data_IF_237162737685
#
_entry.id   IF_237162737685
#
_cell.length_a   1.000
_cell.length_b   1.000
_cell.length_c   1.000
_cell.angle_alpha   90.00
_cell.angle_beta   90.00
_cell.angle_gamma   90.00
#
_symmetry.space_group_name_H-M   'P 1'
#
loop_
_entity.id
_entity.type
_entity.pdbx_description
1 polymer ?
#
# COMPACT_ATOMS: atom_id res chain seq x y z
N UNK A 1 -16.24 8.62 21.81
CA UNK A 1 -15.50 7.67 21.85
C UNK A 1 -14.34 9.01 21.75
N UNK A 2 -13.08 8.99 22.81
CA UNK A 2 -12.51 10.37 22.69
C UNK A 2 -11.67 10.64 21.43
N UNK A 3 -11.63 11.51 20.15
CA UNK A 3 -11.16 12.15 19.33
C UNK A 3 -9.50 11.42 19.11
N UNK A 4 -8.98 10.79 20.43
CA UNK A 4 -7.69 10.59 20.73
C UNK A 4 -7.36 9.52 20.70
N UNK A 5 -8.33 8.49 20.75
CA UNK A 5 -8.47 7.15 21.17
C UNK A 5 -8.47 6.61 19.51
N UNK A 6 -9.35 7.33 19.01
CA UNK A 6 -9.78 6.78 17.54
C UNK A 6 -7.96 7.39 16.33
N UNK A 7 -7.69 8.37 16.49
CA UNK A 7 -6.45 8.44 16.15
C UNK A 7 -5.12 7.59 16.38
N UNK A 8 -5.09 7.42 17.80
CA UNK A 8 -4.28 6.17 17.77
C UNK A 8 -4.55 5.04 17.14
N UNK A 9 -5.78 4.59 17.20
CA UNK A 9 -6.07 2.96 16.66
C UNK A 9 -5.61 3.53 15.02
N UNK A 10 -6.01 4.87 14.34
CA UNK A 10 -5.15 4.31 12.61
C UNK A 10 -3.77 4.68 12.51
N UNK A 11 -3.02 5.47 13.82
CA UNK A 11 -1.99 5.39 13.42
C UNK A 11 -1.27 3.79 13.56
N UNK A 12 -1.88 3.09 14.68
CA UNK A 12 -1.25 1.57 14.75
C UNK A 12 -1.45 0.98 13.53
N UNK A 13 -2.99 0.96 13.00
CA UNK A 13 -3.45 0.91 11.78
C UNK A 13 -2.25 0.92 10.29
N UNK A 14 -2.44 2.41 10.07
CA UNK A 14 -1.01 2.78 9.07
C UNK A 14 0.01 2.21 9.43
N UNK A 15 0.84 2.04 10.32
CA UNK A 15 2.13 1.12 10.79
C UNK A 15 1.67 -0.05 10.18
N UNK A 16 1.09 -1.29 10.68
CA UNK A 16 0.69 -2.50 10.50
C UNK A 16 0.51 -2.79 9.21
N UNK A 17 0.15 -1.52 8.17
CA UNK A 17 -0.44 -2.06 6.77
C UNK A 17 1.00 -1.80 5.95
N UNK A 18 1.49 -0.69 6.30
CA UNK A 18 2.95 -0.05 6.14
C UNK A 18 3.95 -1.51 6.58
N UNK A 19 3.93 -1.95 7.77
CA UNK A 19 4.69 -3.36 7.40
C UNK A 19 3.81 -4.60 7.02
N UNK A 20 2.89 -4.33 6.19
CA UNK A 20 2.94 -5.29 5.14
C UNK A 20 3.08 -5.34 3.76
N UNK A 21 3.55 -3.76 3.55
CA UNK A 21 3.51 -3.68 1.77
C UNK A 21 4.89 -3.38 1.67
N UNK A 22 5.80 -2.99 2.85
CA UNK A 22 7.17 -2.02 2.37
C UNK A 22 8.05 -3.28 3.98
N UNK A 23 9.58 -3.60 2.24
CA UNK A 23 10.20 -3.97 3.78
C UNK A 23 11.71 -3.52 3.37
N UNK A 24 13.04 -3.55 3.87
CA UNK A 24 14.31 -3.31 3.91
C UNK A 24 15.15 -4.38 3.28
N UNK A 25 15.98 -3.78 2.20
CA UNK A 25 16.42 -5.22 1.47
C UNK A 25 17.71 -5.80 2.40
N UNK A 26 17.35 -6.85 2.09
CA UNK A 26 18.20 -7.82 2.75
C UNK A 26 17.70 -8.25 3.98
N UNK A 27 16.20 -7.80 4.21
CA UNK A 27 15.46 -8.62 5.36
C UNK A 27 14.86 -10.20 4.78
N UNK A 28 15.30 -11.01 5.97
CA UNK A 28 14.72 -12.86 5.29
C UNK A 28 13.68 -12.98 5.48
N UNK A 29 12.55 -12.69 5.05
CA UNK A 29 11.47 -12.90 5.70
C UNK A 29 10.12 -13.35 4.61
N UNK A 30 11.15 -14.01 3.83
CA UNK A 30 10.47 -14.69 2.03
C UNK A 30 9.58 -13.63 1.33
N UNK A 31 10.30 -12.62 1.23
CA UNK A 31 10.08 -11.13 0.66
C UNK A 31 11.02 -11.03 -0.37
N UNK A 32 10.82 -10.42 -1.73
CA UNK A 32 11.77 -9.57 -2.17
C UNK A 32 11.28 -8.24 -2.49
N UNK A 33 12.17 -6.95 -2.40
CA UNK A 33 11.69 -5.21 -2.98
C UNK A 33 12.45 -5.28 -4.39
N UNK A 34 13.48 -5.67 -4.58
CA UNK A 34 14.26 -6.21 -5.83
C UNK A 34 13.03 -5.81 -7.26
N UNK A 35 13.34 -5.55 -8.44
CA UNK A 35 12.64 -5.58 -9.52
C UNK A 35 12.69 -7.11 -9.65
N UNK A 36 11.72 -7.33 -10.20
CA UNK A 36 11.26 -8.58 -10.70
C UNK A 36 11.82 -8.61 -12.26
N UNK A 37 12.55 -9.79 -12.84
CA UNK A 37 12.66 -9.75 -14.07
C UNK A 37 11.14 -10.05 -15.27
N UNK A 38 11.08 -9.52 -15.83
CA UNK A 38 9.76 -9.35 -16.83
C UNK A 38 9.85 -10.91 -17.78
N UNK A 39 10.07 -12.11 -17.42
CA UNK A 39 9.42 -13.01 -17.97
C UNK A 39 8.65 -13.01 -19.40
N UNK A 40 8.52 -13.44 -20.25
CA UNK A 40 7.73 -13.74 -21.79
C UNK A 40 7.33 -14.53 -21.10
N UNK A 41 5.95 -14.05 -20.25
CA UNK A 41 4.84 -15.21 -19.66
C UNK A 41 3.72 -15.23 -20.87
N UNK A 42 3.04 -16.45 -20.69
CA UNK A 42 1.86 -16.93 -21.73
C UNK A 42 0.80 -16.87 -20.24
N UNK A 43 0.15 -15.13 -19.91
CA UNK A 43 -0.63 -15.08 -18.84
C UNK A 43 -1.71 -15.96 -18.96
N UNK A 44 -2.32 -16.53 -17.97
CA UNK A 44 -3.58 -16.80 -17.90
C UNK A 44 -4.40 -16.18 -16.82
N UNK A 45 -6.02 -15.55 -16.89
CA UNK A 45 -6.54 -14.95 -16.09
C UNK A 45 -7.17 -15.58 -15.10
N UNK A 46 -7.43 -15.46 -13.84
CA UNK A 46 -8.79 -15.71 -12.74
C UNK A 46 -9.61 -14.24 -12.54
N UNK A 47 -10.66 -14.66 -13.10
CA UNK A 47 -11.57 -13.41 -13.12
C UNK A 47 -12.50 -13.43 -11.56
N UNK A 48 -12.68 -12.12 -11.11
CA UNK A 48 -13.38 -11.75 -9.99
C UNK A 48 -14.83 -12.91 -9.70
N UNK A 49 -15.28 -13.65 -8.78
CA UNK A 49 -16.82 -14.07 -9.06
C UNK A 49 -17.51 -13.15 -8.43
N UNK A 50 -17.30 -11.98 -7.40
CA UNK A 50 -18.27 -10.99 -7.07
C UNK A 50 -18.06 -9.89 -7.23
N UNK A 51 -18.87 -8.66 -6.34
CA UNK A 51 -18.07 -7.15 -6.69
C UNK A 51 -17.78 -7.06 -5.34
N UNK A 52 -16.84 -6.08 -5.30
CA UNK A 52 -16.80 -5.45 -3.84
C UNK A 52 -15.14 -4.93 -3.54
N UNK A 53 -15.03 -4.28 -2.26
CA UNK A 53 -13.28 -4.11 -2.05
C UNK A 53 -12.41 -5.48 -2.00
N UNK A 54 -11.56 -5.06 -2.69
CA UNK A 54 -10.06 -6.33 -1.74
C UNK A 54 -10.00 -5.85 -0.50
N UNK A 55 -10.57 -6.36 0.30
CA UNK A 55 -10.20 -6.45 1.77
C UNK A 55 -8.79 -7.07 2.42
N UNK A 56 -8.50 -8.23 1.89
CA UNK A 56 -7.07 -9.22 2.40
C UNK A 56 -6.59 -9.79 0.79
N UNK A 57 -5.70 -10.39 1.09
CA UNK A 57 -4.91 -11.30 0.10
C UNK A 57 -3.88 -12.29 1.36
N UNK A 58 -4.43 -13.68 1.12
CA UNK A 58 -4.07 -15.02 1.87
C UNK A 58 -2.22 -15.04 0.92
N UNK A 59 -1.32 -14.18 1.36
CA UNK A 59 -0.55 -14.50 0.86
C UNK A 59 0.75 -15.53 1.01
N UNK A 60 0.41 -15.94 2.18
CA UNK A 60 1.34 -17.45 2.42
C UNK A 60 0.60 -18.44 1.74
N UNK A 61 -0.57 -18.33 1.69
CA UNK A 61 -1.63 -19.55 0.74
C UNK A 61 -1.59 -19.38 -0.87
N UNK A 62 -1.15 -17.96 -1.17
CA UNK A 62 -1.20 -18.01 -2.84
C UNK A 62 0.59 -18.19 -2.80
N UNK A 63 1.69 -18.31 -2.33
CA UNK A 63 2.90 -18.87 -2.43
C UNK A 63 2.72 -20.38 -1.92
N UNK A 64 1.83 -21.14 -1.30
CA UNK A 64 2.17 -22.10 -1.27
C UNK A 64 1.74 -23.32 -2.28
N UNK A 65 0.03 -22.16 -2.76
CA UNK A 65 -0.38 -23.05 -4.50
C UNK A 65 0.53 -22.85 -5.51
N UNK A 66 1.20 -21.72 -5.46
CA UNK A 66 2.77 -21.15 -6.56
C UNK A 66 3.22 -22.33 -6.37
N UNK A 67 4.02 -22.70 -5.48
CA UNK A 67 4.95 -23.72 -5.38
C UNK A 67 4.43 -25.40 -6.35
N UNK A 68 3.59 -25.16 -4.99
CA UNK A 68 2.95 -26.73 -5.36
C UNK A 68 2.67 -27.24 -6.73
N UNK A 69 1.87 -26.21 -7.92
CA UNK A 69 1.52 -25.56 -9.48
C UNK A 69 2.59 -25.38 -9.94
N UNK A 70 3.91 -24.95 -9.71
CA UNK A 70 5.32 -24.70 -10.44
C UNK A 70 4.58 -23.21 -11.21
N UNK A 71 3.71 -22.42 -10.79
CA UNK A 71 2.98 -21.05 -11.12
C UNK A 71 3.75 -19.94 -10.80
N UNK A 72 3.64 -18.68 -11.13
CA UNK A 72 3.66 -17.58 -11.07
C UNK A 72 2.84 -17.03 -10.91
N UNK A 73 2.44 -16.22 -10.20
CA UNK A 73 0.96 -15.17 -9.89
C UNK A 73 1.88 -14.09 -9.32
N UNK A 74 0.90 -13.44 -10.51
CA UNK A 74 0.66 -11.73 -10.26
C UNK A 74 -0.89 -11.37 -9.91
N UNK A 75 -0.83 -10.80 -8.55
CA UNK A 75 -1.64 -10.18 -7.86
C UNK A 75 -2.22 -9.09 -8.69
N UNK A 76 -3.21 -8.98 -9.79
CA UNK A 76 -3.85 -7.70 -10.14
C UNK A 76 -4.88 -6.91 -9.53
N UNK A 77 -4.98 -7.40 -8.46
CA UNK A 77 -6.17 -6.90 -7.39
C UNK A 77 -5.91 -6.63 -6.21
N UNK A 78 -5.23 -5.53 -5.94
CA UNK A 78 -4.78 -5.47 -4.48
C UNK A 78 -5.34 -4.59 -3.90
N UNK A 79 -5.01 -4.96 -1.98
CA UNK A 79 -5.98 -4.59 -0.87
C UNK A 79 -6.13 -3.19 -1.52
N UNK A 80 -7.80 -2.66 -0.90
CA UNK A 80 -8.37 -1.24 -1.58
C UNK A 80 -8.74 -1.43 -3.01
N UNK A 81 -8.71 -2.20 -3.64
CA UNK A 81 -9.05 -2.22 -5.43
C UNK A 81 -10.52 -2.60 -5.06
N UNK A 82 -11.90 -1.91 -6.21
CA UNK A 82 -12.86 -2.36 -6.25
C UNK A 82 -12.85 -2.49 -7.46
N UNK A 83 -13.62 -4.48 -7.08
CA UNK A 83 -13.84 -5.10 -8.27
C UNK A 83 -15.16 -4.98 -8.64
N UNK A 84 -15.53 -5.37 -9.91
CA UNK A 84 -17.20 -6.24 -10.30
C UNK A 84 -16.55 -7.80 -11.09
N UNK A 85 -17.45 -8.18 -10.48
CA UNK A 85 -17.32 -9.17 -11.25
C UNK A 85 -17.21 -9.74 -13.08
N UNK A 86 -15.90 -10.41 -12.90
CA UNK A 86 -15.37 -10.59 -14.21
C UNK A 86 -14.34 -10.15 -14.35
N UNK A 87 -13.97 -8.58 -13.38
CA UNK A 87 -12.94 -8.45 -13.22
C UNK A 87 -11.69 -8.97 -12.82
N UNK A 88 -10.04 -8.56 -14.06
CA UNK A 88 -8.79 -9.64 -13.61
C UNK A 88 -8.86 -9.59 -11.64
N UNK A 89 -8.56 -11.40 -11.09
CA UNK A 89 -8.17 -11.03 -9.81
C UNK A 89 -6.81 -11.30 -9.47
N UNK A 90 -6.76 -12.58 -10.40
CA UNK A 90 -5.14 -13.06 -10.87
C UNK A 90 -4.83 -13.53 -12.00
N UNK A 91 -3.13 -12.70 -12.40
CA UNK A 91 -2.75 -13.60 -13.43
C UNK A 91 -1.80 -14.71 -13.13
N UNK A 92 -1.74 -16.06 -13.83
CA UNK A 92 -0.72 -17.19 -13.86
C UNK A 92 0.05 -17.20 -14.67
N UNK A 93 0.95 -17.42 -14.60
CA UNK A 93 1.36 -18.37 -15.15
C UNK A 93 3.15 -19.35 -15.19
N UNK A 94 2.74 -20.56 -16.22
CA UNK A 94 3.60 -21.27 -15.41
C UNK A 94 5.21 -21.50 -15.29
N UNK A 95 6.14 -21.46 -14.47
CA UNK A 95 7.42 -21.28 -14.62
C UNK A 95 8.51 -21.44 -16.01
N UNK A 96 9.31 -20.64 -15.97
CA UNK A 96 10.15 -21.12 -17.35
C UNK A 96 10.27 -22.41 -17.10
N UNK A 97 10.35 -23.75 -18.08
CA UNK A 97 10.79 -25.19 -18.23
C UNK A 97 9.92 -26.24 -17.43
N UNK A 98 8.40 -25.24 -16.72
CA UNK A 98 7.69 -26.18 -16.37
C UNK A 98 6.21 -26.66 -17.11
N UNK A 99 5.62 -28.35 -17.05
CA UNK A 99 4.74 -28.46 -17.83
C UNK A 99 3.57 -27.49 -17.74
N UNK A 100 2.09 -27.07 -18.74
CA UNK A 100 0.88 -26.05 -18.58
C UNK A 100 0.13 -27.31 -18.12
N UNK A 101 -0.20 -26.99 -17.10
CA UNK A 101 -1.64 -28.14 -16.47
C UNK A 101 -2.86 -27.09 -16.01
N UNK A 102 -3.91 -27.91 -17.05
CA UNK A 102 -5.11 -27.18 -16.50
C UNK A 102 -5.75 -26.67 -15.35
N UNK A 103 -5.92 -25.91 -14.90
CA UNK A 103 -6.95 -25.24 -13.54
C UNK A 103 -7.83 -25.94 -13.42
N UNK A 104 -7.56 -27.31 -12.36
CA UNK A 104 -9.11 -27.54 -11.75
C UNK A 104 -10.17 -26.77 -11.18
N UNK A 105 -11.71 -26.93 -10.72
CA UNK A 105 -12.38 -26.36 -10.11
C UNK A 105 -11.97 -25.98 -8.78
N UNK A 106 -11.34 -27.07 -8.36
CA UNK A 106 -10.88 -27.14 -6.76
C UNK A 106 -9.65 -26.16 -6.64
N UNK A 107 -8.94 -26.21 -7.80
CA UNK A 107 -7.74 -24.96 -8.03
C UNK A 107 -8.52 -23.57 -7.85
N UNK A 108 -9.61 -23.33 -8.59
CA UNK A 108 -9.84 -22.33 -8.46
C UNK A 108 -10.71 -22.19 -7.42
N UNK A 109 -11.33 -22.93 -6.74
CA UNK A 109 -12.18 -22.73 -5.26
C UNK A 109 -10.83 -22.02 -4.50
N UNK A 110 -9.90 -22.29 -4.40
CA UNK A 110 -8.79 -22.26 -3.73
C UNK A 110 -8.18 -21.13 -3.98
N UNK A 111 -7.91 -20.38 -5.10
CA UNK A 111 -7.46 -19.68 -5.83
C UNK A 111 -8.57 -18.13 -5.46
N UNK A 112 -9.98 -18.20 -5.12
CA UNK A 112 -10.73 -17.31 -4.66
C UNK A 112 -10.46 -16.88 -3.53
N UNK A 113 -10.77 -18.57 -2.59
CA UNK A 113 -10.42 -17.94 -1.21
C UNK A 113 -9.44 -17.53 -0.59
N UNK A 114 -8.01 -17.28 -1.49
CA UNK A 114 -7.42 -16.18 -0.94
C UNK A 114 -7.61 -15.04 -0.90
N UNK A 115 -8.34 -14.67 -1.46
CA UNK A 115 -8.63 -13.06 -1.95
C UNK A 115 -9.94 -12.90 -1.00
N UNK A 116 -10.17 -11.79 0.22
CA UNK A 116 -11.59 -11.47 0.87
C UNK A 116 -11.80 -10.21 0.09
N UNK A 117 -13.25 -10.38 -0.43
CA UNK A 117 -14.02 -9.05 -1.18
C UNK A 117 -14.82 -8.85 0.20
N UNK A 118 -15.04 -7.70 0.40
CA UNK A 118 -16.40 -7.37 1.36
C UNK A 118 -16.64 -5.67 0.56
N UNK A 119 -17.70 -5.05 1.40
CA UNK A 119 -18.77 -4.10 1.24
C UNK A 119 -18.09 -2.50 1.16
N UNK A 120 -16.68 -2.44 1.66
CA UNK A 120 -15.76 -1.37 2.25
C UNK A 120 -14.47 -1.83 2.44
N UNK A 121 -13.80 -0.19 2.17
CA UNK A 121 -12.46 -0.77 2.31
C UNK A 121 -11.91 -1.20 3.94
N UNK A 122 -10.90 -1.79 4.01
CA UNK A 122 -10.52 -1.66 5.47
C UNK A 122 -8.97 -1.32 5.68
N UNK A 123 -8.31 -0.89 6.47
CA UNK A 123 -6.71 -0.33 6.78
C UNK A 123 -5.68 -1.76 7.22
N UNK A 124 -6.52 -2.46 7.07
CA UNK A 124 -5.63 -4.15 7.46
C UNK A 124 -4.41 -4.23 6.45
N UNK A 125 -4.72 -4.68 5.29
CA UNK A 125 -3.59 -4.60 4.52
C UNK A 125 -3.52 -3.59 3.62
N UNK A 126 -4.23 -2.14 3.54
CA UNK A 126 -4.27 -1.48 2.40
C UNK A 126 -3.64 -0.13 3.05
N UNK A 127 -2.57 0.18 2.94
CA UNK A 127 -1.95 1.26 3.36
C UNK A 127 -2.01 2.62 3.17
N UNK A 128 -2.51 3.09 1.50
CA UNK A 128 -3.32 3.58 1.02
C UNK A 128 -4.16 4.65 1.62
N UNK A 129 -5.42 3.14 1.89
CA UNK A 129 -6.57 3.46 2.80
C UNK A 129 -6.36 4.17 4.57
N UNK A 130 -5.23 3.59 5.21
CA UNK A 130 -5.00 3.62 6.31
C UNK A 130 -4.15 5.27 6.76
N UNK A 131 -3.75 5.51 5.22
CA UNK A 131 -3.55 6.89 5.69
C UNK A 131 -3.79 8.02 4.77
N UNK A 132 -5.31 7.48 4.47
CA UNK A 132 -6.24 8.02 3.78
C UNK A 132 -7.70 8.47 4.78
N UNK A 133 -7.60 7.79 5.86
CA UNK A 133 -8.12 7.99 6.93
C UNK A 133 -7.43 9.23 7.77
N UNK A 134 -6.39 9.16 7.88
CA UNK A 134 -5.70 10.40 8.77
C UNK A 134 -6.05 11.69 7.85
N UNK A 135 -5.84 11.54 6.58
CA UNK A 135 -6.33 12.38 5.78
C UNK A 135 -7.72 13.52 6.02
N UNK A 136 -8.61 12.27 6.02
CA UNK A 136 -9.89 12.42 6.14
C UNK A 136 -10.15 13.12 7.58
N UNK A 137 -9.43 12.80 8.39
CA UNK A 137 -9.40 13.47 9.88
C UNK A 137 -9.18 14.75 9.91
N UNK A 138 -8.10 15.19 9.48
CA UNK A 138 -7.17 16.60 8.94
C UNK A 138 -8.48 17.69 8.43
N UNK A 139 -8.83 16.80 7.44
CA UNK A 139 -9.76 17.47 6.62
C UNK A 139 -11.45 18.00 6.98
N UNK A 140 -11.81 17.16 8.02
CA UNK A 140 -12.97 17.42 8.68
C UNK A 140 -12.95 18.30 9.84
N UNK A 141 -11.24 18.30 10.32
CA UNK A 141 -11.29 19.52 11.05
C UNK A 141 -11.08 20.67 11.27
N UNK A 142 -10.48 20.54 9.59
CA UNK A 142 -10.28 22.15 8.64
C UNK A 142 -12.22 22.48 8.55
N UNK A 143 -12.52 21.29 8.49
CA UNK A 143 -14.27 21.89 7.69
C UNK A 143 -14.63 23.15 8.23
N UNK A 144 -15.42 23.93 7.25
CA UNK A 144 -15.74 25.07 8.37
C UNK A 144 -16.81 25.13 9.27
N UNK A 145 -17.61 23.98 9.46
CA UNK A 145 -18.29 23.65 10.43
C UNK A 145 -17.31 23.51 12.02
N UNK A 146 -16.42 23.02 12.35
CA UNK A 146 -15.72 22.62 13.32
C UNK A 146 -14.27 23.46 13.05
N UNK A 147 -13.81 23.76 12.10
CA UNK A 147 -12.38 24.97 12.09
C UNK A 147 -11.57 24.44 13.11
N UNK A 148 -11.16 23.28 13.43
CA UNK A 148 -10.04 23.11 14.54
C UNK A 148 -9.08 22.31 13.90
N UNK A 149 -8.30 23.31 13.37
CA UNK A 149 -6.38 23.41 12.50
C UNK A 149 -5.52 22.31 13.64
N UNK A 150 -6.01 22.50 15.05
CA UNK A 150 -4.56 21.71 15.57
C UNK A 150 -5.05 19.81 15.50
N UNK A 151 -6.51 19.33 14.84
CA UNK A 151 -6.84 18.48 14.52
C UNK A 151 -5.96 17.87 13.23
N UNK A 152 -6.08 18.84 12.00
CA UNK A 152 -4.88 18.27 11.03
C UNK A 152 -3.50 18.06 11.45
N UNK A 153 -2.81 19.54 11.90
CA UNK A 153 -1.74 19.39 12.75
C UNK A 153 -1.29 17.82 13.59
N UNK A 154 -2.42 17.31 14.20
CA UNK A 154 -2.36 16.52 14.84
C UNK A 154 -2.27 14.88 13.75
N UNK A 155 -3.11 14.96 13.32
CA UNK A 155 -2.92 13.72 11.71
C UNK A 155 -1.45 13.80 11.30
N UNK A 156 -1.24 15.38 10.55
CA UNK A 156 0.16 15.02 9.60
C UNK A 156 1.00 14.64 11.06
N UNK A 157 1.34 14.96 12.32
CA UNK A 157 2.11 14.45 13.07
C UNK A 157 2.20 12.84 13.09
N UNK A 158 0.82 11.87 12.98
CA UNK A 158 1.23 11.00 13.63
C UNK A 158 1.24 10.47 11.75
N UNK A 159 0.93 10.71 10.60
CA UNK A 159 0.87 9.99 9.85
C UNK A 159 2.82 10.45 10.15
N UNK A 160 3.69 11.23 10.10
CA UNK A 160 4.71 10.71 10.29
C UNK A 160 5.20 9.96 10.82
N UNK A 161 4.80 9.31 12.03
CA UNK A 161 5.04 8.03 12.33
C UNK A 161 5.37 6.77 11.58
N UNK A 162 5.01 7.02 11.02
CA UNK A 162 4.70 5.43 9.44
C UNK A 162 5.51 6.22 8.44
N UNK A 163 5.33 7.22 8.15
CA UNK A 163 6.23 7.48 6.96
C UNK A 163 7.38 8.13 6.98
N UNK A 164 8.23 8.30 8.40
CA UNK A 164 9.43 8.66 8.29
C UNK A 164 10.52 7.53 7.96
N UNK A 165 9.86 6.54 8.74
CA UNK A 165 10.54 4.97 9.03
C UNK A 165 10.51 4.56 7.54
N UNK A 166 9.63 4.76 6.72
CA UNK A 166 8.86 3.91 5.55
C UNK A 166 9.88 4.91 4.42
N UNK A 167 9.96 5.75 4.56
CA UNK A 167 10.73 6.92 4.25
C UNK A 167 12.32 6.65 3.90
N UNK A 168 12.56 5.93 4.73
CA UNK A 168 14.20 6.19 5.60
C UNK A 168 15.04 5.10 4.42
N UNK A 169 14.25 3.68 4.69
CA UNK A 169 14.88 2.96 3.98
C UNK A 169 14.40 1.30 3.35
N UNK A 170 12.91 1.83 3.55
CA UNK A 170 11.99 0.49 3.17
C UNK A 170 11.20 0.13 1.99
N UNK A 171 11.40 -0.69 0.95
CA UNK A 171 11.09 -0.58 -0.11
C UNK A 171 9.54 -1.12 -0.85
N UNK A 172 8.71 -0.86 -1.37
CA UNK A 172 7.64 -2.13 -1.86
C UNK A 172 7.92 -3.15 -2.15
N UNK A 173 7.29 -4.04 -1.35
CA UNK A 173 7.50 -5.99 -1.78
C UNK A 173 7.33 -5.55 -3.26
N UNK A 174 7.91 -6.48 -3.79
CA UNK A 174 8.03 -6.76 -4.92
C UNK A 174 7.74 -8.49 -5.66
N UNK A 175 7.92 -8.96 -4.68
CA UNK A 175 7.81 -10.53 -4.86
C UNK A 175 7.76 -11.46 -3.68
N UNK A 176 6.88 -12.14 -3.40
CA UNK A 176 6.52 -13.28 -2.03
C UNK A 176 7.66 -14.29 -2.51
N UNK A 177 8.40 -15.22 -1.63
CA UNK A 177 9.19 -16.07 -2.15
C UNK A 177 8.51 -17.42 -1.61
N UNK A 178 8.64 -18.70 -2.41
CA UNK A 178 8.99 -19.85 -1.36
C UNK A 178 10.12 -20.46 -0.56
N UNK A 179 10.15 -21.22 0.32
CA UNK A 179 11.19 -21.77 0.88
C UNK A 179 12.18 -21.98 0.26
N UNK A 180 12.91 -22.12 -0.94
CA UNK A 180 13.80 -22.74 -2.56
C UNK A 180 14.04 -20.91 -2.65
N UNK A 181 13.50 -19.97 -1.82
CA UNK A 181 13.93 -18.18 -2.27
C UNK A 181 13.17 -18.11 -4.30
N UNK A 182 12.75 -18.64 -4.12
CA UNK A 182 12.25 -18.31 -5.51
C UNK A 182 10.76 -17.51 -5.71
N UNK A 183 10.57 -16.67 -6.12
CA UNK A 183 9.63 -15.70 -6.67
C UNK A 183 8.15 -16.52 -7.18
N UNK A 184 7.99 -16.41 -5.90
CA UNK A 184 5.82 -17.27 -6.62
C UNK A 184 5.26 -16.19 -7.10
N UNK A 185 4.57 -15.03 -5.87
CA UNK A 185 4.12 -14.06 -5.78
C UNK A 185 4.21 -12.82 -6.39
N UNK A 186 3.84 -11.93 -7.28
CA UNK A 186 4.09 -10.85 -8.03
C UNK A 186 2.53 -9.71 -7.51
N UNK A 187 3.30 -8.89 -5.78
CA UNK A 187 1.95 -7.92 -5.73
C UNK A 187 2.18 -6.43 -6.82
N UNK A 188 1.27 -5.77 -6.54
CA UNK A 188 1.51 -4.22 -6.80
C UNK A 188 1.56 -3.08 -5.82
N UNK A 189 2.15 -3.62 -4.65
CA UNK A 189 2.21 -2.35 -3.97
C UNK A 189 2.03 -1.03 -4.12
N UNK A 190 1.77 0.20 -3.73
CA UNK A 190 1.74 1.29 -4.00
C UNK A 190 3.25 1.93 -3.55
N UNK A 191 4.23 2.67 -4.63
CA UNK A 191 5.63 3.38 -4.45
C UNK A 191 5.04 3.82 -2.86
N UNK A 192 6.42 4.21 -2.23
CA UNK A 192 6.38 5.30 -0.89
C UNK A 192 6.15 6.46 -1.26
N UNK A 193 6.58 7.03 -2.83
CA UNK A 193 6.37 8.39 -3.25
C UNK A 193 5.05 8.63 -2.94
N UNK A 194 4.01 7.55 -3.69
CA UNK A 194 2.40 7.70 -3.69
C UNK A 194 2.05 8.43 -2.37
N UNK A 195 2.47 7.50 -0.79
CA UNK A 195 2.08 7.60 -0.01
C UNK A 195 2.00 9.17 0.34
N UNK A 196 3.58 9.86 0.49
CA UNK A 196 3.95 10.98 0.49
C UNK A 196 3.01 11.77 0.05
N UNK A 197 3.11 11.97 -1.47
CA UNK A 197 2.43 12.69 -2.31
C UNK A 197 0.94 13.20 -1.71
N UNK A 198 0.44 11.35 -1.59
CA UNK A 198 -1.77 11.87 -0.89
C UNK A 198 -1.43 13.00 0.55
N UNK A 199 -0.56 12.40 1.42
CA UNK A 199 -0.30 13.47 2.35
C UNK A 199 -0.20 15.18 2.22
N UNK A 200 0.51 15.48 1.04
CA UNK A 200 0.65 16.85 0.81
C UNK A 200 0.16 17.25 -0.15
N UNK A 201 -0.61 16.43 -0.88
CA UNK A 201 -1.89 17.20 -2.04
C UNK A 201 -3.21 17.25 -0.62
N UNK A 202 -3.31 16.61 0.56
CA UNK A 202 -4.67 16.78 0.88
C UNK A 202 -4.54 18.09 1.66
N UNK A 203 -2.92 18.44 2.05
CA UNK A 203 -2.84 20.05 2.96
C UNK A 203 -2.85 20.63 1.87
N UNK A 204 -2.11 20.44 0.31
CA UNK A 204 -2.58 21.74 -0.08
C UNK A 204 -3.63 22.30 -0.64
N UNK A 205 -4.43 21.03 -0.60
CA UNK A 205 -6.09 21.31 -0.94
C UNK A 205 -7.07 21.36 -0.20
N UNK A 206 -7.12 21.48 1.08
CA UNK A 206 -7.46 21.63 2.16
C UNK A 206 -7.24 22.84 3.81
N UNK A 207 -5.58 22.53 3.88
CA UNK A 207 -5.13 23.38 4.67
C UNK A 207 -4.10 24.52 4.54
N UNK A 208 -4.08 24.75 3.24
CA UNK A 208 -3.38 25.84 2.41
C UNK A 208 -3.55 27.18 2.74
N UNK A 209 -4.98 27.48 3.71
CA UNK A 209 -5.29 28.40 3.90
C UNK A 209 -5.02 29.00 5.61
N UNK A 210 -4.41 27.63 6.17
CA UNK A 210 -4.21 27.75 7.83
C UNK A 210 -2.43 27.51 8.17
N UNK A 211 -1.88 28.33 8.19
CA UNK A 211 -0.78 28.93 8.36
C UNK A 211 -0.37 27.75 9.50
N UNK A 212 -1.03 27.28 10.38
CA UNK A 212 -0.63 26.38 11.57
C UNK A 212 -0.59 24.84 11.21
N UNK A 213 -1.28 24.57 10.13
CA UNK A 213 -1.41 23.50 9.01
C UNK A 213 -0.39 23.43 8.21
N UNK A 214 0.11 24.33 7.86
CA UNK A 214 1.74 24.66 6.33
C UNK A 214 2.75 24.59 7.31
N UNK A 215 2.72 25.25 8.48
CA UNK A 215 3.96 24.94 9.81
C UNK A 215 4.41 23.17 9.93
N UNK A 216 3.22 22.83 9.72
CA UNK A 216 3.12 20.94 10.20
C UNK A 216 3.41 20.25 8.99
N UNK A 217 3.05 20.43 8.31
CA UNK A 217 3.24 20.41 6.52
C UNK A 217 5.26 20.32 6.44
N UNK A 218 5.48 21.97 6.34
CA UNK A 218 7.03 21.90 6.66
C UNK A 218 7.78 20.68 7.95
N UNK A 219 7.54 20.52 8.61
CA UNK A 219 8.04 20.18 9.96
C UNK A 219 7.76 18.13 9.41
N UNK A 220 6.94 17.71 8.77
CA UNK A 220 6.96 16.73 8.01
C UNK A 220 7.61 16.59 7.08
N UNK A 221 7.73 17.27 6.21
CA UNK A 221 8.75 17.61 5.45
C UNK A 221 10.65 18.02 5.21
N UNK A 222 10.49 18.23 6.56
CA UNK A 222 11.91 18.27 7.04
C UNK A 222 12.94 17.35 8.05
N UNK A 223 11.36 16.28 8.31
CA UNK A 223 11.75 15.12 8.97
C UNK A 223 12.10 13.95 7.60
N UNK A 224 11.65 13.78 6.95
CA UNK A 224 11.32 13.38 5.53
C UNK A 224 12.75 13.47 5.18
N UNK A 225 13.34 14.88 4.87
CA UNK A 225 14.47 15.17 4.12
C UNK A 225 15.51 14.66 5.00
N UNK A 226 15.59 15.11 6.26
CA UNK A 226 16.80 14.08 7.31
C UNK A 226 16.95 13.01 6.76
N UNK A 227 16.34 12.12 6.83
CA UNK A 227 16.35 10.71 5.92
C UNK A 227 16.26 10.09 4.65
N UNK A 228 15.85 11.37 3.72
CA UNK A 228 15.70 11.04 2.53
C UNK A 228 17.56 10.80 1.76
N UNK A 229 17.34 10.06 0.74
CA UNK A 229 18.79 9.88 -0.13
C UNK A 229 18.22 10.01 -1.60
N UNK A 230 18.73 10.11 -2.81
CA UNK A 230 19.35 10.28 -4.01
C UNK A 230 17.65 10.65 -4.37
N UNK A 231 16.76 9.49 -4.90
CA UNK A 231 15.55 9.93 -5.74
C UNK A 231 14.21 10.11 -4.92
N UNK A 232 14.53 10.33 -3.77
CA UNK A 232 13.69 10.03 -2.59
C UNK A 232 13.77 11.89 -2.26
N UNK A 233 15.41 12.65 -1.99
CA UNK A 233 15.64 13.57 -1.73
C UNK A 233 15.45 14.61 -3.15
N UNK A 234 15.15 14.34 -3.93
CA UNK A 234 14.90 14.90 -5.08
C UNK A 234 12.93 15.02 -5.54
N UNK A 235 12.48 13.90 -4.92
CA UNK A 235 11.38 13.89 -5.23
C UNK A 235 10.62 14.79 -3.64
N UNK A 236 11.02 14.95 -2.50
CA UNK A 236 10.97 15.92 -1.20
C UNK A 236 11.08 17.72 -2.27
N UNK A 237 12.31 17.60 -2.79
CA UNK A 237 12.33 18.83 -3.23
C UNK A 237 11.27 19.58 -4.24
N UNK A 238 10.70 18.80 -4.79
CA UNK A 238 9.41 19.27 -5.53
C UNK A 238 8.34 19.24 -5.16
N UNK A 239 8.10 18.65 -3.95
CA UNK A 239 6.98 19.02 -2.90
C UNK A 239 6.99 20.56 -2.54
N UNK A 240 8.63 20.79 -1.59
CA UNK A 240 9.33 21.91 -1.12
C UNK A 240 8.54 23.16 -2.31
N UNK A 241 9.01 22.74 -3.24
CA UNK A 241 8.80 23.86 -4.05
C UNK A 241 7.33 24.26 -4.50
N UNK A 242 6.14 23.47 -4.29
CA UNK A 242 4.78 23.56 -3.91
C UNK A 242 4.28 24.54 -3.18
N UNK A 243 4.99 23.98 -1.65
CA UNK A 243 4.28 24.41 -0.65
C UNK A 243 4.71 25.83 -0.45
N UNK A 244 6.10 26.28 -0.56
CA UNK A 244 6.61 27.55 -0.88
C UNK A 244 6.26 28.66 -1.81
N UNK A 245 5.09 27.87 -2.41
CA UNK A 245 4.44 29.11 -3.44
C UNK A 245 3.69 29.77 -3.13
N UNK A 246 2.69 28.90 -1.83
CA UNK A 246 1.47 29.52 -1.03
C UNK A 246 1.55 30.66 -0.13
#
# INVERSE_FOLDING_TARGET
MQITSLQKQVQEDLETAADHAYRTDGDRDGVSVRPQPDGAHSWSTVGARDDGYVQSVGWERLVSWAHDHDQVIEVTAMPGDHLIKGDCLLRLAPRVGSNVHPLTEDDLDRLHSVVTLGAARTPFQDVGFALQQLVEIAVRGLASGTNDPYTAVSALDLSATALVPLWAERQAITAYLDEDAVARVLPHWPAPEQLVDTIFNGVLTYGAEDPIVLDAAHRLLARLGDVASGARAEHLASIRSKLDQI
#
